data_IF_413336943135
#
_entry.id   IF_413336943135
#
_cell.length_a   1.000
_cell.length_b   1.000
_cell.length_c   1.000
_cell.angle_alpha   90.00
_cell.angle_beta   90.00
_cell.angle_gamma   90.00
#
_symmetry.space_group_name_H-M   'P 1'
#
loop_
_entity.id
_entity.type
_entity.pdbx_description
1 polymer ?
#
# COMPACT_ATOMS: atom_id res chain seq x y z
N UNK A 1 7.04 12.12 -0.17
CA UNK A 1 7.01 10.57 -0.77
C UNK A 1 8.36 10.31 -1.14
N UNK A 2 9.09 9.34 -0.94
CA UNK A 2 10.50 8.93 -1.74
C UNK A 2 10.07 8.50 -2.71
N UNK A 3 11.45 8.95 -3.46
CA UNK A 3 11.05 8.32 -4.76
C UNK A 3 10.67 6.36 -5.22
N UNK A 4 11.47 5.78 -4.46
CA UNK A 4 10.69 4.58 -4.60
C UNK A 4 9.36 4.02 -4.52
N UNK A 5 8.41 4.47 -3.17
CA UNK A 5 7.19 4.78 -2.79
C UNK A 5 6.49 4.99 -4.61
N UNK A 6 6.80 6.61 -5.14
CA UNK A 6 6.61 6.64 -6.81
C UNK A 6 6.53 6.24 -7.40
N UNK A 7 7.45 5.13 -7.30
CA UNK A 7 8.14 4.10 -8.74
C UNK A 7 7.06 3.18 -8.92
N UNK A 8 6.73 2.54 -7.76
CA UNK A 8 5.80 1.64 -7.60
C UNK A 8 4.31 1.92 -7.88
N UNK A 9 3.97 3.11 -7.98
CA UNK A 9 2.76 3.44 -8.20
C UNK A 9 2.72 4.00 -9.81
N UNK A 10 3.93 4.21 -10.71
CA UNK A 10 4.03 4.65 -11.83
C UNK A 10 4.24 3.49 -12.91
N UNK A 11 4.53 2.27 -11.77
CA UNK A 11 4.35 1.20 -12.34
C UNK A 11 3.36 0.27 -12.54
N UNK A 12 2.58 0.68 -11.38
CA UNK A 12 1.21 -0.11 -11.11
C UNK A 12 -0.06 0.86 -11.86
N UNK A 13 0.47 1.85 -12.49
CA UNK A 13 -0.47 3.22 -13.23
C UNK A 13 -1.13 2.29 -14.41
N UNK A 14 -0.11 1.28 -15.43
CA UNK A 14 -0.67 0.39 -16.36
C UNK A 14 -1.48 -0.35 -16.73
N UNK A 15 -2.41 -0.34 -15.26
CA UNK A 15 -3.45 -1.18 -15.62
C UNK A 15 -3.01 -3.35 -15.06
N UNK A 16 -3.30 -3.24 -13.71
CA UNK A 16 -2.85 -4.47 -13.75
C UNK A 16 -4.32 -5.40 -13.43
N UNK A 17 -4.48 -5.93 -14.48
CA UNK A 17 -5.28 -7.34 -14.11
C UNK A 17 -4.20 -8.65 -14.24
N UNK A 18 -5.43 -9.14 -13.14
CA UNK A 18 -4.58 -10.80 -12.47
C UNK A 18 -5.97 -11.84 -13.13
N UNK A 19 -5.77 -12.59 -13.98
CA UNK A 19 -6.80 -13.32 -14.06
C UNK A 19 -6.62 -14.94 -13.96
N UNK A 20 -5.43 -14.59 -12.94
CA UNK A 20 -4.73 -16.09 -12.33
C UNK A 20 -4.78 -16.40 -11.14
N UNK A 21 -4.70 -17.68 -10.36
CA UNK A 21 -4.55 -17.21 -8.83
C UNK A 21 -3.58 -16.86 -8.19
N UNK A 22 -3.44 -15.97 -6.93
CA UNK A 22 -2.10 -14.97 -7.03
C UNK A 22 -2.90 -14.58 -5.90
N UNK A 23 -1.24 -14.44 -4.90
CA UNK A 23 -1.02 -13.65 -3.29
C UNK A 23 -0.42 -12.63 -3.82
N UNK A 24 -1.64 -11.83 -3.06
CA UNK A 24 -0.97 -10.23 -3.39
C UNK A 24 -0.74 -9.49 -1.53
N UNK A 25 0.30 -9.30 -1.17
CA UNK A 25 0.52 -8.26 -0.30
C UNK A 25 1.21 -7.31 -0.30
N UNK A 26 0.08 -6.57 0.85
CA UNK A 26 0.43 -4.80 0.40
C UNK A 26 1.09 -4.69 1.59
N UNK A 27 2.48 -3.84 1.60
CA UNK A 27 2.60 -2.98 2.66
C UNK A 27 2.69 -1.69 2.76
N UNK A 28 1.69 -1.06 3.59
CA UNK A 28 1.39 -0.15 3.65
C UNK A 28 2.44 1.06 4.93
N UNK A 29 3.31 1.71 4.59
CA UNK A 29 3.97 2.73 5.62
C UNK A 29 2.79 3.47 5.87
N UNK A 30 2.62 3.86 7.37
CA UNK A 30 1.89 4.88 7.81
C UNK A 30 3.10 5.65 9.01
N UNK A 31 4.28 5.73 8.23
CA UNK A 31 5.38 6.54 8.69
C UNK A 31 4.59 8.15 9.02
N UNK A 32 4.81 8.99 9.87
CA UNK A 32 4.88 10.53 10.11
C UNK A 32 5.05 11.24 8.86
N UNK A 33 5.87 10.90 8.35
CA UNK A 33 6.76 11.85 6.81
C UNK A 33 5.60 11.59 5.88
N UNK A 34 4.38 11.08 5.89
CA UNK A 34 3.60 10.86 5.03
C UNK A 34 2.75 11.85 4.83
N UNK A 35 2.06 12.86 4.07
CA UNK A 35 1.17 13.85 4.43
C UNK A 35 -0.38 13.09 4.23
N UNK A 36 -0.85 13.50 4.65
CA UNK A 36 -2.70 12.97 4.63
C UNK A 36 -3.17 12.67 3.53
N UNK A 37 -2.46 13.80 2.78
CA UNK A 37 -3.22 13.79 0.97
C UNK A 37 -2.53 12.61 0.23
N UNK A 38 -1.22 12.14 0.81
CA UNK A 38 -0.36 10.69 0.01
C UNK A 38 -0.74 9.93 0.70
N UNK A 39 -1.74 10.04 1.66
CA UNK A 39 -2.38 8.77 2.15
C UNK A 39 -3.78 8.55 1.98
N UNK A 40 -3.87 9.53 1.51
CA UNK A 40 -5.57 9.63 0.92
C UNK A 40 -5.32 8.74 -0.48
N UNK A 41 -4.27 9.32 -1.47
CA UNK A 41 -4.35 8.82 -2.57
C UNK A 41 -3.58 7.25 -2.43
N UNK A 42 -2.89 6.99 -1.68
CA UNK A 42 -2.58 5.53 -1.66
C UNK A 42 -3.56 4.60 -1.29
N UNK A 43 -4.72 4.98 0.09
CA UNK A 43 -5.57 4.65 -0.01
C UNK A 43 -6.71 4.19 -1.26
N UNK A 44 -7.07 5.08 -2.06
CA UNK A 44 -7.80 5.27 -3.11
C UNK A 44 -6.87 4.40 -4.72
N UNK A 45 -5.70 4.34 -4.70
CA UNK A 45 -5.08 3.48 -5.72
C UNK A 45 -5.45 1.66 -4.70
N UNK A 46 -5.21 1.54 -3.55
CA UNK A 46 -5.25 0.06 -2.79
C UNK A 46 -6.85 -0.18 -2.74
N UNK A 47 -7.74 0.78 -3.31
CA UNK A 47 -8.77 0.85 -3.68
C UNK A 47 -9.34 0.09 -5.11
N UNK A 48 -8.25 0.70 -5.96
CA UNK A 48 -8.54 0.79 -7.51
C UNK A 48 -7.61 -0.91 -7.83
N UNK A 49 -6.59 -1.47 -6.41
CA UNK A 49 -6.19 -3.16 -6.65
C UNK A 49 -7.39 -3.76 -6.56
N UNK A 50 -7.94 -3.51 -5.45
CA UNK A 50 -8.83 -4.60 -4.92
C UNK A 50 -10.11 -4.56 -5.60
N UNK A 51 -10.68 -3.33 -6.26
CA UNK A 51 -11.82 -3.42 -7.30
C UNK A 51 -11.29 -4.36 -8.66
N UNK A 52 -10.20 -4.53 -9.41
CA UNK A 52 -9.85 -5.07 -10.41
C UNK A 52 -9.33 -6.22 -10.48
N UNK A 53 -9.36 -6.78 -9.57
CA UNK A 53 -9.22 -8.57 -9.19
C UNK A 53 -10.36 -9.32 -8.89
N UNK A 54 -10.32 -10.67 -8.97
CA UNK A 54 -11.26 -11.63 -8.68
C UNK A 54 -11.12 -12.03 -7.47
N UNK A 55 -11.46 -11.62 -6.15
CA UNK A 55 -11.11 -12.36 -4.83
C UNK A 55 -11.78 -13.42 -4.42
N UNK A 56 -10.90 -14.19 -4.22
CA UNK A 56 -12.07 -15.43 -3.68
C UNK A 56 -10.58 -16.77 -3.26
N UNK A 57 -11.30 -17.67 -2.39
CA UNK A 57 -10.18 -18.84 -2.02
C UNK A 57 -9.56 -19.47 -3.03
N UNK A 58 -10.36 -19.92 -4.15
CA UNK A 58 -9.30 -20.53 -5.04
C UNK A 58 -8.71 -19.15 -6.58
N UNK A 59 -8.87 -18.04 -6.02
CA UNK A 59 -8.77 -16.58 -7.10
C UNK A 59 -7.63 -16.23 -6.29
N UNK A 60 -7.27 -14.72 -6.57
CA UNK A 60 -6.22 -13.74 -5.76
C UNK A 60 -6.89 -13.34 -4.88
N UNK A 61 -5.85 -13.50 -3.99
CA UNK A 61 -5.82 -13.57 -2.31
C UNK A 61 -5.25 -12.39 -2.06
N UNK A 62 -5.45 -10.99 -0.97
CA UNK A 62 -5.15 -10.17 -0.71
C UNK A 62 -4.78 -9.93 1.04
N UNK A 63 -3.37 -9.92 1.04
CA UNK A 63 -3.33 -9.71 2.60
C UNK A 63 -2.54 -8.42 2.68
N UNK A 64 -3.05 -7.29 3.78
CA UNK A 64 -2.69 -6.29 3.77
C UNK A 64 -1.55 -6.16 5.74
N UNK A 65 -0.44 -4.89 5.24
CA UNK A 65 0.38 -5.44 6.30
C UNK A 65 0.28 -3.69 6.29
N UNK A 66 0.52 -3.36 7.83
CA UNK A 66 0.09 -2.01 8.16
C UNK A 66 1.50 -1.36 8.40
N UNK A 67 2.12 -1.33 8.49
CA UNK A 67 3.85 -0.48 8.46
C UNK A 67 3.51 0.72 9.82
N UNK A 68 3.53 0.55 11.24
CA UNK A 68 3.42 1.86 11.74
C UNK A 68 4.58 2.38 12.39
N UNK A 69 5.74 3.49 11.97
CA UNK A 69 6.81 4.11 12.33
C UNK A 69 6.26 4.82 13.77
N UNK A 70 5.84 4.50 14.69
CA UNK A 70 5.37 5.51 15.29
C UNK A 70 5.95 4.84 17.03
N UNK A 71 7.55 4.62 16.93
CA UNK A 71 7.94 5.40 18.07
C UNK A 71 9.29 5.79 17.69
N UNK A 72 8.86 6.86 17.93
CA UNK A 72 10.08 7.96 18.68
C UNK A 72 9.65 7.89 20.06
N UNK A 73 10.43 7.15 21.06
CA UNK A 73 10.37 7.50 22.35
C UNK A 73 11.16 8.51 22.65
N UNK A 74 10.15 9.02 23.83
CA UNK A 74 10.87 10.22 24.56
C UNK A 74 11.79 10.15 24.88
N UNK A 75 12.93 10.87 23.96
CA UNK A 75 14.02 10.70 24.47
C UNK A 75 14.95 11.85 23.85
N UNK A 76 14.28 13.25 24.09
CA UNK A 76 15.06 14.78 23.65
C UNK A 76 14.47 15.51 25.44
N UNK A 77 14.45 14.78 26.13
CA UNK A 77 14.14 15.59 27.03
C UNK A 77 15.46 15.56 28.01
N UNK A 78 16.38 16.08 27.52
CA UNK A 78 17.98 16.13 28.45
C UNK A 78 18.08 17.51 28.14
#
# INVERSE_FOLDING_TARGET
>A
MDHLLMLLLLLWSSGFQCDSKADIVMLVDESGSISPEDFSMMKSFLREIVNNVDIGPDKVQIGNILLLLQFTPLLLLL
#
